data_IF_605566517379
#
_entry.id   IF_605566517379
#
_cell.length_a   1.000
_cell.length_b   1.000
_cell.length_c   1.000
_cell.angle_alpha   90.00
_cell.angle_beta   90.00
_cell.angle_gamma   90.00
#
_symmetry.space_group_name_H-M   'P 1'
#
loop_
_entity.id
_entity.type
_entity.pdbx_description
1 polymer ?
#
# COMPACT_ATOMS: atom_id res chain seq x y z
N UNK A 1 12.65 15.19 -1.45
CA UNK A 1 13.05 13.85 -2.37
C UNK A 1 11.65 13.55 -2.13
N UNK A 2 10.94 13.11 -3.16
CA UNK A 2 9.72 12.47 -3.26
C UNK A 2 9.74 10.87 -2.79
N UNK A 3 9.31 10.30 -2.21
CA UNK A 3 9.14 8.37 -1.88
C UNK A 3 7.91 7.99 -2.39
N UNK A 4 8.12 7.27 -3.06
CA UNK A 4 6.56 6.31 -3.53
C UNK A 4 7.02 4.47 -2.90
N UNK A 5 5.99 4.57 -2.03
CA UNK A 5 6.10 2.84 -1.61
C UNK A 5 4.99 2.58 -1.25
N UNK A 6 4.84 0.96 -1.22
CA UNK A 6 4.04 0.52 -1.05
C UNK A 6 3.35 0.24 0.31
N UNK A 7 2.29 0.41 0.92
CA UNK A 7 1.66 -0.13 2.35
C UNK A 7 0.77 -1.13 2.39
N UNK A 8 1.13 -2.88 3.05
CA UNK A 8 0.39 -3.46 3.01
C UNK A 8 -0.27 -3.66 4.51
N UNK A 9 -1.62 -4.23 4.34
CA UNK A 9 -2.65 -4.21 5.72
C UNK A 9 -3.05 -5.85 5.78
N UNK A 10 -2.59 -6.57 6.22
CA UNK A 10 -2.86 -7.77 5.95
C UNK A 10 -5.05 -7.64 6.07
N UNK A 11 -5.58 -8.74 5.36
CA UNK A 11 -6.78 -8.65 5.21
C UNK A 11 -7.74 -10.01 4.02
N UNK A 12 -8.88 -10.13 4.79
CA UNK A 12 -9.08 -11.47 4.62
C UNK A 12 -10.67 -10.93 4.56
N UNK A 13 -11.81 -11.76 3.48
CA UNK A 13 -12.75 -11.89 3.07
C UNK A 13 -13.11 -10.96 2.47
N UNK A 14 -14.44 -10.79 1.99
CA UNK A 14 -15.01 -10.15 0.82
C UNK A 14 -15.77 -8.80 1.09
N UNK A 15 -15.26 -8.21 1.95
CA UNK A 15 -16.53 -6.64 2.78
C UNK A 15 -15.53 -5.62 2.05
N UNK A 16 -14.34 -5.30 1.64
CA UNK A 16 -13.54 -4.63 1.11
C UNK A 16 -12.67 -4.63 -0.12
N UNK A 17 -12.79 -3.50 -0.91
CA UNK A 17 -11.79 -3.37 -2.29
C UNK A 17 -10.03 -3.84 -2.61
N UNK A 18 -10.29 -4.17 -2.96
CA UNK A 18 -8.64 -4.31 -3.61
C UNK A 18 -8.07 -5.68 -2.78
N UNK A 19 -8.41 -6.51 -1.78
CA UNK A 19 -8.13 -7.57 -1.30
C UNK A 19 -7.70 -8.75 -2.21
N UNK A 20 -6.42 -8.94 -2.24
CA UNK A 20 -5.93 -10.38 -3.32
C UNK A 20 -4.96 -10.42 -2.56
N UNK A 21 -4.38 -11.88 -2.92
CA UNK A 21 -2.93 -12.59 -2.67
C UNK A 21 -2.02 -11.67 -3.06
N UNK A 22 -1.17 -10.76 -2.22
CA UNK A 22 -0.28 -10.02 -2.86
C UNK A 22 0.81 -10.26 -1.88
N UNK A 23 1.78 -9.49 -2.18
CA UNK A 23 3.02 -9.61 -0.98
C UNK A 23 3.17 -8.68 -0.15
N UNK A 24 2.79 -9.33 0.98
CA UNK A 24 2.65 -8.42 2.50
C UNK A 24 4.16 -8.19 3.10
N UNK A 25 4.51 -7.07 2.86
CA UNK A 25 5.90 -6.60 3.48
C UNK A 25 5.95 -6.67 4.75
N UNK A 26 4.88 -6.61 5.54
CA UNK A 26 4.60 -6.53 6.56
C UNK A 26 5.01 -8.08 7.27
N UNK A 27 4.47 -9.40 6.73
CA UNK A 27 4.93 -10.75 7.31
C UNK A 27 5.92 -10.93 6.15
N UNK A 28 6.59 -10.60 5.39
CA UNK A 28 7.86 -11.19 4.33
C UNK A 28 7.20 -11.94 3.55
N UNK A 29 5.46 -12.05 2.86
CA UNK A 29 5.12 -13.44 1.82
C UNK A 29 3.91 -12.70 1.27
N UNK A 30 3.51 -13.61 0.01
CA UNK A 30 2.45 -13.57 -0.38
C UNK A 30 1.70 -14.36 0.00
N UNK A 31 0.11 -13.20 0.64
CA UNK A 31 -0.94 -13.51 1.30
C UNK A 31 -2.35 -12.61 0.80
N UNK A 32 -3.24 -12.89 1.41
CA UNK A 32 -4.31 -12.06 1.48
C UNK A 32 -4.04 -10.71 1.97
N UNK A 33 -3.78 -9.33 1.49
CA UNK A 33 -4.03 -8.08 2.03
C UNK A 33 -4.15 -7.22 0.58
N UNK A 34 -4.68 -5.78 1.42
CA UNK A 34 -4.86 -4.69 0.70
C UNK A 34 -3.59 -3.91 0.76
N UNK A 35 -3.49 -3.72 -0.68
CA UNK A 35 -2.35 -2.81 -1.01
C UNK A 35 -2.77 -1.10 -0.79
N UNK A 36 -1.76 -0.32 -0.45
CA UNK A 36 -1.99 1.53 -0.78
C UNK A 36 -0.76 1.77 -1.44
N UNK A 37 -0.88 2.58 -2.48
CA UNK A 37 0.98 3.00 -2.74
C UNK A 37 0.64 4.54 -2.18
N UNK A 38 1.57 4.98 -1.67
CA UNK A 38 1.38 6.30 -1.18
C UNK A 38 2.52 6.64 -1.51
N UNK A 39 2.59 8.52 -1.25
CA UNK A 39 3.46 9.42 -1.85
C UNK A 39 3.89 10.23 -0.93
N UNK A 40 5.12 10.28 -0.57
CA UNK A 40 6.00 11.27 0.62
C UNK A 40 6.43 11.75 0.64
N UNK A 41 6.23 13.68 0.72
CA UNK A 41 7.68 13.94 0.84
C UNK A 41 8.68 14.40 1.53
N UNK A 42 10.14 14.15 1.66
CA UNK A 42 11.10 13.80 2.34
C UNK A 42 11.95 14.76 2.45
N UNK A 43 12.28 15.96 3.68
CA UNK A 43 13.28 16.37 3.22
C UNK A 43 14.57 16.00 4.43
N UNK A 44 16.04 15.97 3.90
CA UNK A 44 16.96 15.05 4.39
C UNK A 44 17.26 16.30 5.72
N UNK A 45 17.80 15.49 6.86
CA UNK A 45 18.48 16.02 8.05
C UNK A 45 19.20 16.81 7.73
N UNK A 46 19.72 17.64 8.86
CA UNK A 46 20.94 18.17 8.57
C UNK A 46 21.97 17.45 9.52
N UNK A 47 22.29 16.98 10.22
CA UNK A 47 22.67 16.31 12.01
C UNK A 47 22.73 15.21 11.91
N UNK A 48 21.27 14.49 11.99
CA UNK A 48 21.23 12.67 12.02
C UNK A 48 19.90 12.26 10.35
N UNK A 49 19.67 10.82 10.83
CA UNK A 49 18.51 11.01 10.14
C UNK A 49 17.24 10.88 10.53
N UNK A 50 17.24 11.01 12.32
CA UNK A 50 16.30 11.03 12.60
C UNK A 50 15.40 12.29 12.87
N UNK A 51 15.94 13.54 11.83
CA UNK A 51 15.68 14.66 11.97
C UNK A 51 15.21 15.02 10.67
N UNK A 52 15.17 13.58 9.63
CA UNK A 52 14.20 13.88 8.69
C UNK A 52 12.66 14.51 8.39
N UNK A 53 12.21 15.30 8.22
CA UNK A 53 10.63 15.88 7.95
C UNK A 53 9.92 15.30 7.09
N UNK A 54 8.92 14.67 6.95
CA UNK A 54 8.23 13.62 6.10
C UNK A 54 6.45 14.53 6.00
N UNK A 55 6.07 14.77 4.91
CA UNK A 55 4.86 14.94 4.67
C UNK A 55 4.26 13.60 3.67
N UNK A 56 3.22 12.82 4.16
CA UNK A 56 2.34 12.27 3.03
C UNK A 56 1.66 13.20 2.41
N UNK A 57 2.02 13.06 0.99
CA UNK A 57 0.85 13.97 0.55
C UNK A 57 0.23 13.29 -0.51
N UNK A 58 -0.22 11.52 -0.56
CA UNK A 58 -1.11 10.76 -0.38
C UNK A 58 -1.18 9.76 -0.84
N UNK A 59 -2.46 8.62 -0.37
CA UNK A 59 -2.47 7.76 -0.83
C UNK A 59 -3.39 7.01 -1.61
N UNK A 60 -3.18 6.17 -2.52
CA UNK A 60 -4.13 5.82 -3.14
C UNK A 60 -4.24 3.81 -3.44
N UNK A 61 -5.62 3.53 -3.39
CA UNK A 61 -5.69 1.80 -3.03
C UNK A 61 -5.28 1.31 -4.43
N UNK A 62 -4.09 0.08 -4.16
CA UNK A 62 -3.93 -0.72 -5.51
C UNK A 62 -5.09 -1.61 -5.55
N UNK A 63 -5.70 -1.48 -6.74
CA UNK A 63 -6.77 -2.75 -7.21
C UNK A 63 -5.82 -3.53 -8.26
N UNK A 64 -6.12 -4.92 -7.63
CA UNK A 64 -5.56 -5.48 -8.48
C UNK A 64 -6.42 -5.81 -9.92
N UNK A 65 -5.65 -6.11 -10.70
CA UNK A 65 -6.11 -6.55 -12.38
C UNK A 65 -7.56 -7.50 -11.99
N UNK A 66 -7.38 -8.48 -11.58
CA UNK A 66 -8.80 -8.97 -11.34
C UNK A 66 -9.91 -8.64 -10.78
N UNK A 67 -9.50 -7.32 -9.95
CA UNK A 67 -10.75 -6.74 -9.11
C UNK A 67 -11.24 -5.78 -9.94
N UNK A 68 -10.61 -5.32 -11.48
CA UNK A 68 -11.44 -4.06 -11.99
C UNK A 68 -11.71 -4.54 -13.16
N UNK A 69 -11.22 -6.17 -13.73
CA UNK A 69 -11.26 -7.11 -14.96
C UNK A 69 -12.86 -8.09 -14.77
N UNK A 70 -12.92 -8.40 -13.60
CA UNK A 70 -13.51 -9.46 -12.86
C UNK A 70 -15.33 -8.70 -12.68
N UNK A 71 -16.34 -9.40 -13.85
CA UNK A 71 -17.49 -8.54 -14.17
C UNK A 71 -17.94 -9.43 -13.24
N UNK A 72 -18.01 -10.55 -12.12
CA UNK A 72 -18.56 -11.52 -11.55
C UNK A 72 -18.40 -11.20 -10.14
N UNK A 73 -19.64 -10.36 -9.55
CA UNK A 73 -19.68 -10.12 -7.88
C UNK A 73 -19.73 -11.69 -7.42
N UNK A 74 -19.01 -12.54 -6.68
CA UNK A 74 -18.95 -13.84 -5.91
C UNK A 74 -19.18 -12.82 -4.59
N UNK A 75 -20.38 -13.24 -3.98
CA UNK A 75 -20.95 -13.32 -2.89
C UNK A 75 -20.47 -13.97 -1.61
#
# INVERSE_FOLDING_TARGET
MLIVDDVNVLKHGHQSAGIAQQYAGSIGKITSCQVGVDLVSAVPGVARNADHLTWPLGLELYLPRQWVEDTEFEQ
#
